data_IF_410554253044
#
_entry.id   IF_410554253044
#
_cell.length_a   1.000
_cell.length_b   1.000
_cell.length_c   1.000
_cell.angle_alpha   90.00
_cell.angle_beta   90.00
_cell.angle_gamma   90.00
#
_symmetry.space_group_name_H-M   'P 1'
#
loop_
_entity.id
_entity.type
_entity.pdbx_description
1 polymer ?
#
# COMPACT_ATOMS: atom_id res chain seq x y z
N UNK A 1 -20.13 -5.63 -0.57
CA UNK A 1 -20.99 -4.44 -1.07
C UNK A 1 -20.99 -3.99 -2.05
N UNK A 2 -21.59 -4.03 -3.38
CA UNK A 2 -22.10 -3.85 -4.28
C UNK A 2 -22.45 -2.15 -5.09
N UNK A 3 -21.56 -1.93 -5.47
CA UNK A 3 -21.41 -0.22 -6.07
C UNK A 3 -22.79 -0.07 -6.60
N UNK A 4 -23.24 0.86 -6.60
CA UNK A 4 -24.49 1.25 -7.61
C UNK A 4 -24.28 1.82 -9.02
N UNK A 5 -24.78 1.73 -9.74
CA UNK A 5 -24.93 1.92 -10.88
C UNK A 5 -24.28 3.35 -11.69
N UNK A 6 -24.70 4.20 -10.82
CA UNK A 6 -24.70 5.73 -10.68
C UNK A 6 -23.88 6.35 -10.20
N UNK A 7 -22.92 5.38 -9.15
CA UNK A 7 -21.18 5.79 -8.28
C UNK A 7 -20.30 5.13 -9.54
N UNK A 8 -20.88 3.86 -9.81
CA UNK A 8 -19.79 3.37 -11.70
C UNK A 8 -19.90 4.40 -12.53
N UNK A 9 -20.99 5.22 -12.79
CA UNK A 9 -20.91 6.39 -13.98
C UNK A 9 -20.11 7.35 -13.57
N UNK A 10 -20.45 8.02 -12.05
CA UNK A 10 -19.40 9.12 -11.90
C UNK A 10 -18.08 8.91 -11.77
N UNK A 11 -17.67 7.76 -11.57
CA UNK A 11 -16.04 7.18 -11.56
C UNK A 11 -15.38 7.52 -12.79
N UNK A 12 -16.50 6.79 -14.01
CA UNK A 12 -16.21 6.38 -15.28
C UNK A 12 -16.13 8.07 -16.01
N UNK A 13 -17.27 9.27 -15.75
CA UNK A 13 -16.76 10.55 -15.85
C UNK A 13 -16.28 11.26 -15.75
N UNK A 14 -15.16 10.99 -14.38
CA UNK A 14 -14.06 11.85 -13.38
C UNK A 14 -12.75 11.00 -14.25
N UNK A 15 -12.94 9.91 -14.46
CA UNK A 15 -11.50 9.11 -15.54
C UNK A 15 -11.41 10.01 -16.35
N UNK A 16 -12.58 10.14 -17.49
CA UNK A 16 -12.63 10.75 -19.01
C UNK A 16 -12.72 12.28 -18.93
N UNK A 17 -12.69 13.10 -17.52
CA UNK A 17 -12.38 14.23 -17.94
C UNK A 17 -10.46 14.99 -17.08
N UNK A 18 -10.11 14.30 -16.00
CA UNK A 18 -8.90 14.64 -15.82
C UNK A 18 -8.04 14.04 -16.54
N UNK A 19 -7.98 12.33 -17.35
CA UNK A 19 -7.40 11.75 -17.78
C UNK A 19 -6.48 11.43 -16.69
N UNK A 20 -6.54 10.97 -15.23
CA UNK A 20 -5.93 10.62 -14.44
C UNK A 20 -5.65 9.08 -14.27
N UNK A 21 -4.32 8.60 -15.21
CA UNK A 21 -4.16 7.41 -15.43
C UNK A 21 -3.79 6.82 -14.09
N UNK A 22 -3.58 5.50 -13.82
CA UNK A 22 -3.04 5.02 -12.22
C UNK A 22 -2.21 4.83 -12.80
N UNK A 23 -1.35 6.05 -12.01
CA UNK A 23 0.42 6.17 -12.02
C UNK A 23 0.95 4.43 -11.81
N UNK A 24 1.43 3.81 -12.35
CA UNK A 24 1.79 2.14 -12.03
C UNK A 24 2.72 2.71 -10.80
N UNK A 25 2.17 2.12 -9.80
CA UNK A 25 2.87 1.71 -8.34
C UNK A 25 4.32 1.39 -8.71
N UNK A 26 5.48 2.09 -8.27
CA UNK A 26 6.74 1.44 -7.92
C UNK A 26 6.45 0.06 -7.07
N UNK A 27 7.38 -0.97 -8.12
CA UNK A 27 6.84 -2.46 -7.62
C UNK A 27 6.71 -2.30 -5.97
N UNK A 28 5.71 -2.90 -5.24
CA UNK A 28 5.79 -3.23 -3.82
C UNK A 28 6.92 -4.09 -3.60
N UNK A 29 7.47 -3.57 -2.22
CA UNK A 29 8.70 -4.79 -1.94
C UNK A 29 8.46 -4.85 -0.26
N UNK A 30 6.91 -4.47 0.14
CA UNK A 30 6.64 -4.77 1.43
C UNK A 30 5.19 -5.02 1.39
N UNK A 31 5.26 -5.14 2.92
CA UNK A 31 3.53 -5.86 2.71
C UNK A 31 3.06 -5.06 4.47
N UNK A 32 2.37 -3.97 4.78
CA UNK A 32 2.30 -3.65 5.91
C UNK A 32 0.93 -4.19 6.47
N UNK A 33 0.54 -4.94 7.48
CA UNK A 33 -0.50 -5.21 8.49
C UNK A 33 -0.59 -4.05 8.91
N UNK A 34 -1.96 -4.06 8.82
CA UNK A 34 -2.64 -2.74 10.13
C UNK A 34 -3.68 -2.74 10.01
N UNK A 35 -4.50 -2.83 11.28
CA UNK A 35 -5.83 -3.04 12.03
C UNK A 35 -6.71 -3.88 10.83
N UNK A 36 -6.10 -5.43 10.87
CA UNK A 36 -6.74 -6.34 10.51
C UNK A 36 -6.50 -6.28 8.61
N UNK A 37 -5.74 -5.10 7.91
CA UNK A 37 -5.68 -5.16 6.52
C UNK A 37 -4.47 -5.68 5.88
N UNK A 38 -3.92 -5.83 4.81
CA UNK A 38 -3.02 -6.05 4.16
C UNK A 38 -2.53 -4.39 3.14
N UNK A 39 -1.25 -3.61 3.41
CA UNK A 39 -1.19 -2.89 2.56
C UNK A 39 -0.09 -3.48 1.52
N UNK A 40 0.24 -3.19 0.46
CA UNK A 40 1.39 -3.70 -0.76
C UNK A 40 1.69 -1.92 -0.80
N UNK A 41 2.83 -1.95 -0.47
CA UNK A 41 4.01 -0.51 -0.50
C UNK A 41 4.96 -0.55 -1.10
N UNK A 42 5.41 0.75 -1.48
CA UNK A 42 7.28 0.58 -1.75
C UNK A 42 8.29 0.30 -0.38
N UNK A 43 9.67 -0.06 -0.96
CA UNK A 43 10.37 0.06 0.22
C UNK A 43 10.06 1.60 0.74
N UNK A 44 10.76 3.04 0.07
CA UNK A 44 10.30 4.08 0.66
C UNK A 44 9.29 4.35 1.37
N UNK A 45 7.96 3.62 1.45
CA UNK A 45 7.12 3.97 2.30
C UNK A 45 7.57 2.97 3.41
N UNK A 46 7.51 2.07 3.43
CA UNK A 46 7.74 0.85 4.50
C UNK A 46 8.64 1.58 5.38
N UNK A 47 9.63 2.53 4.86
CA UNK A 47 10.18 2.69 6.18
C UNK A 47 10.21 3.96 6.24
N UNK A 48 9.27 5.05 5.78
CA UNK A 48 8.50 6.00 6.28
C UNK A 48 8.07 5.51 7.52
N UNK A 49 7.38 4.47 6.78
CA UNK A 49 5.75 3.95 8.31
C UNK A 49 6.63 3.58 9.35
N UNK A 50 7.90 2.34 9.07
CA UNK A 50 8.74 2.15 10.37
C UNK A 50 9.21 3.15 11.02
N UNK A 51 9.38 4.58 10.74
CA UNK A 51 10.02 5.51 11.18
C UNK A 51 9.12 6.25 12.33
N UNK A 52 7.83 6.26 11.15
CA UNK A 52 6.60 6.78 12.23
C UNK A 52 6.18 5.97 13.34
N UNK A 53 5.82 4.62 13.48
CA UNK A 53 6.05 3.51 14.36
C UNK A 53 6.99 3.81 15.64
N UNK A 54 8.66 3.83 15.46
CA UNK A 54 9.30 4.08 15.97
C UNK A 54 9.36 5.23 17.16
N UNK A 55 9.09 6.54 16.28
CA UNK A 55 8.64 7.67 16.78
C UNK A 55 7.52 7.68 18.15
N UNK A 56 6.24 7.05 17.70
CA UNK A 56 5.26 6.78 18.14
C UNK A 56 5.84 5.96 19.73
N UNK A 57 6.57 5.30 19.42
CA UNK A 57 6.92 3.81 20.49
C UNK A 57 7.97 4.82 21.64
N UNK A 58 8.57 6.04 21.01
CA UNK A 58 9.96 6.67 22.00
C UNK A 58 8.97 7.47 22.49
N UNK A 59 8.01 8.17 22.42
CA UNK A 59 7.14 9.39 22.54
C UNK A 59 6.09 8.80 23.13
N UNK A 60 5.40 7.75 23.83
CA UNK A 60 3.91 7.53 24.43
C UNK A 60 2.91 8.72 23.38
N UNK A 61 3.04 8.76 22.13
CA UNK A 61 2.08 9.86 21.68
C UNK A 61 1.16 9.00 20.67
N UNK A 62 0.25 9.08 20.28
CA UNK A 62 -0.40 8.22 19.11
C UNK A 62 0.48 9.75 17.78
N UNK A 63 0.33 8.72 16.59
CA UNK A 63 0.63 9.50 15.49
C UNK A 63 -0.62 9.13 13.94
N UNK A 64 -1.16 10.05 13.37
CA UNK A 64 -1.65 10.04 12.36
C UNK A 64 -0.66 9.90 10.80
N UNK A 65 -0.68 8.36 10.21
CA UNK A 65 0.12 7.89 9.43
C UNK A 65 -0.29 7.92 8.13
N UNK A 66 0.04 8.70 7.10
CA UNK A 66 -0.32 8.47 5.63
C UNK A 66 0.50 7.48 5.17
N UNK A 67 -0.42 6.19 4.78
CA UNK A 67 0.12 5.49 3.95
C UNK A 67 0.05 5.29 2.75
N UNK A 68 1.09 5.43 1.59
CA UNK A 68 0.13 5.22 0.17
C UNK A 68 0.55 3.64 -0.06
N UNK A 69 0.08 2.90 -0.75
CA UNK A 69 -0.15 1.47 -1.53
C UNK A 69 -0.24 1.56 -2.51
N UNK A 70 -0.44 0.61 -3.24
CA UNK A 70 -1.09 -0.08 -4.60
C UNK A 70 -1.77 0.45 -4.93
N UNK A 71 -3.26 0.49 -4.09
CA UNK A 71 -4.30 1.06 -4.27
C UNK A 71 -4.95 2.08 -3.94
N UNK A 72 -4.16 3.21 -3.49
CA UNK A 72 -4.15 4.88 -3.20
C UNK A 72 -3.58 5.05 -1.92
N UNK A 73 -4.31 5.71 -1.38
CA UNK A 73 -3.70 6.13 0.06
C UNK A 73 -4.72 5.95 1.10
N UNK A 74 -3.94 5.56 2.39
CA UNK A 74 -4.61 5.26 3.56
C UNK A 74 -3.77 5.90 5.02
N UNK A 75 -5.21 6.68 5.93
CA UNK A 75 -4.60 7.08 6.79
C UNK A 75 -4.45 6.14 8.01
N UNK A 76 -3.34 6.06 9.02
CA UNK A 76 -3.47 4.96 9.66
C UNK A 76 -3.15 5.53 11.28
N UNK A 77 -4.05 5.00 11.97
CA UNK A 77 -3.96 5.63 13.49
C UNK A 77 -2.83 4.92 13.91
N UNK A 78 -1.53 5.29 14.16
CA UNK A 78 -0.52 4.81 14.94
C UNK A 78 -0.41 4.74 16.47
N UNK A 79 -0.61 3.72 17.14
CA UNK A 79 -0.92 3.90 18.96
C UNK A 79 0.01 3.12 19.55
N UNK A 80 0.51 2.58 20.11
CA UNK A 80 1.36 1.80 21.10
C UNK A 80 0.49 0.48 21.23
N UNK A 81 -0.64 0.46 21.42
CA UNK A 81 -1.62 -0.80 21.61
C UNK A 81 -1.92 -1.33 19.65
N UNK A 82 -1.64 -0.36 19.38
CA UNK A 82 -1.80 -1.16 17.91
C UNK A 82 -0.46 -2.08 16.87
N UNK A 83 -0.75 -3.36 17.05
CA UNK A 83 -0.10 -4.44 16.46
C UNK A 83 -0.16 -4.27 14.79
N UNK A 84 1.06 -3.57 14.69
CA UNK A 84 1.54 -3.51 13.40
C UNK A 84 2.63 -4.78 12.58
N UNK A 85 2.76 -5.36 11.45
CA UNK A 85 3.98 -6.11 11.40
C UNK A 85 4.10 -5.77 9.67
N UNK A 86 5.74 -5.73 9.45
CA UNK A 86 6.19 -5.06 8.02
C UNK A 86 6.90 -6.76 7.41
N UNK A 87 6.29 -7.25 6.36
CA UNK A 87 7.01 -8.37 5.51
C UNK A 87 7.64 -7.93 4.24
N UNK A 88 8.52 -8.12 3.86
CA UNK A 88 9.13 -8.13 2.31
C UNK A 88 8.44 -8.87 1.56
N UNK A 89 7.74 -8.19 0.91
CA UNK A 89 6.88 -9.22 -0.50
C UNK A 89 7.93 -9.93 -1.02
N UNK A 90 7.51 -11.71 -0.79
CA UNK A 90 8.64 -12.58 -1.59
C UNK A 90 8.60 -12.23 -2.84
N UNK A 91 9.13 -12.03 -3.86
CA UNK A 91 9.29 -11.70 -5.27
C UNK A 91 8.85 -13.05 -6.00
N UNK A 92 7.91 -13.28 -5.99
CA UNK A 92 7.10 -14.38 -6.90
C UNK A 92 7.46 -14.10 -7.93
N UNK A 93 8.23 -14.90 -8.85
CA UNK A 93 8.69 -15.42 -9.96
C UNK A 93 9.26 -14.10 -10.49
N UNK A 94 10.47 -13.39 -10.95
CA UNK A 94 11.22 -13.61 -11.80
C UNK A 94 12.11 -14.89 -12.45
N UNK A 95 11.81 -15.61 -12.13
CA UNK A 95 12.23 -17.43 -12.29
C UNK A 95 11.19 -17.60 -13.49
N UNK A 96 10.83 -17.67 -14.43
CA UNK A 96 10.05 -18.16 -15.30
C UNK A 96 10.83 -17.87 -16.56
N UNK A 97 11.18 -16.83 -17.13
CA UNK A 97 12.53 -16.39 -18.19
C UNK A 97 13.43 -17.04 -18.64
N UNK A 98 14.14 -17.59 -17.95
CA UNK A 98 15.36 -18.24 -17.63
C UNK A 98 15.97 -19.79 -18.07
N UNK A 99 14.13 -20.20 -18.27
CA UNK A 99 14.39 -21.91 -18.49
C UNK A 99 14.06 -21.94 -20.06
N UNK A 100 13.44 -20.75 -20.71
CA UNK A 100 12.94 -20.92 -22.06
C UNK A 100 14.30 -20.70 -23.41
N UNK A 101 15.23 -20.87 -22.71
CA UNK A 101 16.14 -20.38 -23.69
C UNK A 101 17.29 -21.38 -23.77
N UNK A 102 16.86 -22.67 -23.24
CA UNK A 102 17.88 -24.14 -23.18
C UNK A 102 17.01 -25.25 -23.40
N UNK A 103 16.21 -24.82 -24.69
CA UNK A 103 15.16 -26.26 -24.96
C UNK A 103 15.05 -26.27 -26.65
#
# INVERSE_FOLDING_TARGET
>A
MTISHADQHACDRFRAETHLEARPAAAPGYIVHALGREFRVSDEMARIFLRQVERVLETDTSALVVLRHAHGVELLLVRDDNAFSIRQEDAVEATRDAHALTA
#
